data_IF_849758494333
#
_entry.id   IF_849758494333
#
_cell.length_a   1.000
_cell.length_b   1.000
_cell.length_c   1.000
_cell.angle_alpha   90.00
_cell.angle_beta   90.00
_cell.angle_gamma   90.00
#
_symmetry.space_group_name_H-M   'P 1'
#
loop_
_entity.id
_entity.type
_entity.pdbx_description
1 polymer ?
#
# COMPACT_ATOMS: atom_id res chain seq x y z
N UNK A 1 16.61 1.85 -19.57
CA UNK A 1 17.11 0.57 -18.43
C UNK A 1 15.54 -0.13 -18.14
N UNK A 2 14.73 -1.09 -18.93
CA UNK A 2 14.03 -1.34 -19.06
C UNK A 2 13.55 -3.01 -18.52
N UNK A 3 13.69 -2.97 -16.78
CA UNK A 3 13.44 -4.42 -15.86
C UNK A 3 12.22 -5.07 -16.55
N UNK A 4 12.66 -6.03 -16.97
CA UNK A 4 11.87 -6.86 -18.14
C UNK A 4 12.13 -8.17 -17.88
N UNK A 5 11.68 -8.72 -16.69
CA UNK A 5 12.07 -10.26 -15.73
C UNK A 5 10.72 -10.58 -14.63
N UNK A 6 10.42 -12.06 -14.74
CA UNK A 6 9.67 -11.99 -13.79
C UNK A 6 9.37 -11.43 -12.48
N UNK A 7 10.19 -10.66 -12.64
CA UNK A 7 10.67 -10.59 -10.56
C UNK A 7 9.50 -8.66 -10.44
N UNK A 8 9.57 -8.21 -12.09
CA UNK A 8 9.20 -6.55 -11.91
C UNK A 8 7.75 -6.72 -11.82
N UNK A 9 7.62 -5.93 -10.23
CA UNK A 9 6.17 -5.12 -9.54
C UNK A 9 5.81 -3.93 -9.89
N UNK A 10 4.76 -3.13 -10.06
CA UNK A 10 4.49 -1.76 -9.80
C UNK A 10 4.56 -1.95 -8.39
N UNK A 11 4.38 -1.03 -7.84
CA UNK A 11 4.89 -0.88 -6.34
C UNK A 11 4.30 0.69 -5.61
N UNK A 12 2.92 0.52 -5.51
CA UNK A 12 2.11 1.80 -4.37
C UNK A 12 2.64 1.99 -2.88
N UNK A 13 2.93 3.31 -2.57
CA UNK A 13 3.52 3.51 -0.89
C UNK A 13 2.05 5.05 -0.87
N UNK A 14 1.10 4.14 -0.32
CA UNK A 14 0.21 5.14 1.09
C UNK A 14 0.61 5.95 2.25
N UNK A 15 0.68 7.43 2.15
CA UNK A 15 1.47 7.37 3.66
C UNK A 15 0.55 7.98 4.40
N UNK A 16 0.43 8.54 5.73
CA UNK A 16 -0.67 8.99 6.17
C UNK A 16 0.52 9.79 7.37
N UNK A 17 0.06 11.04 7.15
CA UNK A 17 0.60 12.45 7.74
C UNK A 17 -0.14 12.70 8.42
N UNK A 18 0.10 12.81 10.38
CA UNK A 18 -0.27 13.49 11.32
C UNK A 18 -0.21 15.60 10.45
N UNK A 19 -1.23 15.83 10.43
CA UNK A 19 -0.63 17.61 10.25
C UNK A 19 -0.55 18.38 11.08
N UNK A 20 -0.57 18.28 12.54
CA UNK A 20 -0.45 18.85 13.47
C UNK A 20 1.20 18.86 14.03
N UNK A 21 1.58 17.59 13.94
CA UNK A 21 2.87 17.65 14.14
C UNK A 21 3.97 17.48 12.96
N UNK A 22 3.14 17.03 11.78
CA UNK A 22 3.81 17.30 10.26
C UNK A 22 4.10 15.35 9.99
N UNK A 23 4.36 15.11 10.89
CA UNK A 23 5.20 13.53 11.38
C UNK A 23 4.35 12.63 10.30
N UNK A 24 4.68 11.57 9.79
CA UNK A 24 4.50 10.63 9.12
C UNK A 24 4.27 9.33 10.00
N UNK A 25 2.86 9.12 10.27
CA UNK A 25 2.48 8.12 11.70
C UNK A 25 2.36 6.74 10.45
N UNK A 26 2.46 6.34 9.79
CA UNK A 26 1.48 5.23 9.19
C UNK A 26 2.31 5.00 7.81
N UNK A 27 2.02 3.66 7.07
CA UNK A 27 2.14 3.82 5.67
C UNK A 27 1.40 2.15 5.47
N UNK A 28 1.19 2.12 3.97
CA UNK A 28 0.65 0.99 3.19
C UNK A 28 1.59 0.86 2.06
N UNK A 29 2.21 -0.53 1.94
CA UNK A 29 3.29 -0.80 0.87
C UNK A 29 2.34 -2.21 0.11
N UNK A 30 2.25 -1.68 -0.83
CA UNK A 30 0.88 -2.21 -2.41
C UNK A 30 2.17 -2.78 -3.45
N UNK A 31 1.86 -3.86 -3.70
CA UNK A 31 2.72 -4.10 -5.38
C UNK A 31 1.32 -4.91 -6.25
N UNK A 32 1.79 -4.75 -7.55
CA UNK A 32 1.17 -5.78 -8.45
C UNK A 32 1.92 -6.47 -9.52
N UNK A 33 2.55 -7.80 -9.30
CA UNK A 33 3.33 -8.39 -10.04
C UNK A 33 2.85 -8.44 -11.71
N UNK A 34 3.20 -8.78 -12.45
CA UNK A 34 3.51 -9.28 -13.72
C UNK A 34 2.54 -10.22 -14.18
N UNK A 35 1.83 -11.09 -13.33
CA UNK A 35 0.82 -11.93 -13.81
C UNK A 35 -0.48 -11.52 -13.13
N UNK A 36 -0.51 -10.31 -12.55
CA UNK A 36 -1.55 -9.38 -11.77
C UNK A 36 -1.88 -9.92 -10.28
N UNK A 37 -1.42 -10.69 -9.75
CA UNK A 37 -1.36 -10.81 -8.30
C UNK A 37 -1.33 -9.82 -7.64
N UNK A 38 -2.10 -9.36 -6.89
CA UNK A 38 -1.49 -7.90 -5.89
C UNK A 38 -0.91 -8.56 -4.34
N UNK A 39 -0.42 -8.06 -3.92
CA UNK A 39 0.16 -8.15 -2.17
C UNK A 39 0.32 -6.94 -1.38
N UNK A 40 -0.58 -7.14 -0.47
CA UNK A 40 0.26 -5.96 0.74
C UNK A 40 1.38 -6.58 1.34
N UNK A 41 2.53 -5.28 1.14
CA UNK A 41 4.21 -5.82 1.80
C UNK A 41 4.54 -5.75 2.91
N UNK A 42 3.97 -4.40 3.07
CA UNK A 42 4.25 -3.78 4.67
C UNK A 42 3.19 -2.63 4.84
N UNK A 43 3.16 -2.69 6.21
CA UNK A 43 2.10 -2.45 6.64
C UNK A 43 1.67 -1.83 8.13
N UNK A 44 1.94 -0.50 8.51
CA UNK A 44 2.69 0.11 9.75
C UNK A 44 1.96 1.48 9.95
N UNK A 45 1.03 1.47 11.17
CA UNK A 45 0.59 2.58 12.38
C UNK A 45 1.11 2.36 13.30
N UNK A 46 1.55 3.55 13.59
CA UNK A 46 2.53 4.01 15.24
C UNK A 46 1.48 3.79 16.25
N UNK A 47 1.73 3.16 17.43
CA UNK A 47 0.81 2.77 18.31
C UNK A 47 0.00 3.59 19.12
N UNK A 48 0.46 4.97 19.40
CA UNK A 48 -0.80 6.25 19.21
C UNK A 48 -2.05 6.18 18.69
N UNK A 49 -1.91 5.93 17.33
CA UNK A 49 -2.79 6.20 16.36
C UNK A 49 -3.51 5.19 15.49
N UNK A 50 -3.48 3.88 16.43
CA UNK A 50 -4.16 2.37 16.31
C UNK A 50 -5.15 2.78 16.58
N UNK A 51 -6.28 1.76 16.41
CA UNK A 51 -7.63 2.02 16.71
C UNK A 51 -8.64 3.06 16.46
N UNK A 52 -7.96 4.22 15.34
CA UNK A 52 -8.60 5.15 14.84
C UNK A 52 -9.22 5.70 13.93
N UNK A 53 -9.20 4.23 13.34
CA UNK A 53 -9.69 3.73 11.66
C UNK A 53 -8.66 4.12 10.72
N UNK A 54 -7.38 4.59 10.79
CA UNK A 54 -6.22 4.85 10.05
C UNK A 54 -5.83 3.76 9.29
N UNK A 55 -5.82 2.49 9.95
CA UNK A 55 -5.15 1.02 9.46
C UNK A 55 -6.30 0.46 8.19
N UNK A 56 -7.40 0.28 8.68
CA UNK A 56 -8.68 0.75 8.00
C UNK A 56 -8.22 1.08 6.19
N UNK A 57 -8.45 2.50 6.56
CA UNK A 57 -8.59 3.42 5.64
C UNK A 57 -6.96 3.20 4.58
N UNK A 58 -5.78 2.94 5.28
CA UNK A 58 -4.88 2.82 4.60
C UNK A 58 -4.91 1.22 3.76
N UNK A 59 -5.79 0.29 4.10
CA UNK A 59 -6.03 -1.22 3.63
C UNK A 59 -6.81 -1.35 2.32
N UNK A 60 -7.93 -0.32 2.52
CA UNK A 60 -9.09 -0.05 1.64
C UNK A 60 -8.34 0.72 0.48
N UNK A 61 -7.55 1.52 1.01
CA UNK A 61 -7.02 2.41 -0.78
C UNK A 61 -6.04 2.11 -0.93
N UNK A 62 -5.08 0.82 -0.28
CA UNK A 62 -4.47 -0.03 -0.73
C UNK A 62 -4.90 -1.20 -1.44
N UNK A 63 -5.99 -2.17 -1.11
CA UNK A 63 -6.75 -2.47 -2.40
C UNK A 63 -7.75 -2.11 -3.48
N UNK A 64 -7.88 -1.05 -3.32
CA UNK A 64 -8.40 -0.11 -4.21
C UNK A 64 -7.09 0.53 -4.99
N UNK A 65 -5.93 0.67 -5.10
CA UNK A 65 -4.81 1.09 -5.57
C UNK A 65 -4.70 -0.04 -6.50
N UNK A 66 -4.75 -1.26 -6.05
CA UNK A 66 -4.30 -2.15 -6.75
C UNK A 66 -5.49 -3.06 -7.64
N UNK A 67 -6.54 -2.53 -7.58
CA UNK A 67 -7.94 -3.27 -8.23
C UNK A 67 -7.70 -2.06 -9.65
N UNK A 68 -7.02 -0.86 -9.26
CA UNK A 68 -7.11 0.32 -10.19
C UNK A 68 -5.64 -0.11 -10.99
N UNK A 69 -4.17 -1.24 -10.30
CA UNK A 69 -3.54 -1.56 -11.19
C UNK A 69 -3.71 -2.64 -12.22
N UNK A 70 -4.58 -3.38 -12.10
CA UNK A 70 -5.60 -4.25 -12.69
C UNK A 70 -4.87 -5.79 -11.78
N UNK A 71 -4.95 -5.59 -10.88
CA UNK A 71 -4.88 -7.13 -10.18
C UNK A 71 -5.68 -7.83 -10.36
N UNK A 72 -6.29 -9.39 -10.07
CA UNK A 72 -6.61 -9.98 -10.47
C UNK A 72 -7.37 -10.85 -9.01
N UNK A 73 -8.44 -11.05 -8.62
CA UNK A 73 -9.05 -12.31 -7.68
C UNK A 73 -8.92 -13.39 -8.29
N UNK A 74 -8.35 -14.06 -7.58
CA UNK A 74 -8.28 -15.55 -7.30
C UNK A 74 -9.29 -16.32 -6.44
#
# INVERSE_FOLDING_TARGET
MVLEGPWVRTVRLDLVRDTITGRYIGYCVCSVSADKTGEVESFFVEAPYRLAGIGTTLLTRGLAGMDTLGAVRK
#
